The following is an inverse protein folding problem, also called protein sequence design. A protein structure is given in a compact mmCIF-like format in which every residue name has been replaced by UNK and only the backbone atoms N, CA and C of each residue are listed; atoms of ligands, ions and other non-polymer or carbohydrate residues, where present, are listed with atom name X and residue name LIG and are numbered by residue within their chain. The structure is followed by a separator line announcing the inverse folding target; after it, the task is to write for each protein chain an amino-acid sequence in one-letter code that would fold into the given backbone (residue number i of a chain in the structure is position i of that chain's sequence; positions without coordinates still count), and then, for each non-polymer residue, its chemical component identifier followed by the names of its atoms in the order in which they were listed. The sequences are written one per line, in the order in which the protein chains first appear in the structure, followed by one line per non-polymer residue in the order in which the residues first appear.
data_IF_691217063378
#
_entry.id   IF_691217063378
#
_cell.length_a   1.000
_cell.length_b   1.000
_cell.length_c   1.000
_cell.angle_alpha   90.00
_cell.angle_beta   90.00
_cell.angle_gamma   90.00
#
_symmetry.space_group_name_H-M   'P 1'
#
loop_
_entity.id
_entity.type
_entity.pdbx_description
1 polymer ?
#
# COMPACT_ATOMS: atom_id res chain seq x y z
N UNK A 1 -35.31 -5.89 2.84
CA UNK A 1 -33.36 -6.44 3.65
C UNK A 1 -32.99 -6.45 1.95
N UNK A 2 -33.16 -4.86 1.72
CA UNK A 2 -31.82 -5.31 -0.15
C UNK A 2 -31.65 -4.10 -0.03
N UNK A 3 -30.76 -3.51 1.00
CA UNK A 3 -30.24 -1.82 0.77
C UNK A 3 -28.25 -2.65 0.54
N UNK A 4 -28.27 -3.13 0.97
CA UNK A 4 -26.80 -3.38 1.17
C UNK A 4 -25.65 -3.88 0.05
N UNK A 5 -26.21 -4.59 -0.72
CA UNK A 5 -25.60 -5.18 -1.60
C UNK A 5 -25.10 -4.14 -2.76
N UNK A 6 -25.98 -3.28 -3.06
CA UNK A 6 -26.17 -2.31 -4.07
C UNK A 6 -25.10 -0.77 -3.76
N UNK A 7 -24.68 -0.80 -2.52
CA UNK A 7 -24.05 0.25 -2.02
C UNK A 7 -22.19 -0.22 -2.82
N UNK A 8 -22.05 -1.44 -2.56
CA UNK A 8 -20.52 -2.20 -2.03
C UNK A 8 -20.19 -1.78 -3.89
N UNK A 9 -21.66 -2.60 -4.86
CA UNK A 9 -21.12 -2.39 -6.23
C UNK A 9 -20.92 -1.00 -7.16
N UNK A 10 -21.27 0.12 -6.13
CA UNK A 10 -20.94 1.33 -6.48
C UNK A 10 -19.39 1.58 -6.06
N UNK A 11 -18.97 1.59 -5.26
CA UNK A 11 -17.94 1.86 -4.73
C UNK A 11 -16.48 1.17 -5.48
N UNK A 12 -17.03 0.13 -5.89
CA UNK A 12 -16.03 -0.81 -6.82
C UNK A 12 -15.50 0.20 -8.14
N UNK A 13 -17.20 0.21 -8.43
CA UNK A 13 -17.04 0.52 -10.17
C UNK A 13 -16.38 1.89 -9.61
N UNK A 14 -16.47 3.04 -8.93
CA UNK A 14 -15.50 4.55 -8.71
C UNK A 14 -13.97 4.19 -8.32
N UNK A 15 -13.84 2.84 -7.69
CA UNK A 15 -12.22 2.59 -7.19
C UNK A 15 -11.67 2.66 -8.67
N UNK A 16 -12.34 1.65 -9.19
CA UNK A 16 -11.51 1.07 -10.62
C UNK A 16 -11.78 2.01 -11.86
N UNK A 17 -12.56 3.06 -11.78
CA UNK A 17 -12.18 3.92 -12.36
C UNK A 17 -10.99 5.46 -12.12
N UNK A 18 -11.16 5.58 -10.76
CA UNK A 18 -9.79 6.45 -10.51
C UNK A 18 -8.48 6.18 -10.89
N UNK A 19 -8.31 4.35 -10.64
CA UNK A 19 -7.41 3.99 -10.39
C UNK A 19 -6.75 3.56 -11.83
N UNK A 20 -7.87 3.32 -13.02
CA UNK A 20 -6.91 3.61 -14.67
C UNK A 20 -6.76 4.84 -15.40
N UNK A 21 -7.20 5.94 -14.10
CA UNK A 21 -7.08 7.75 -14.11
C UNK A 21 -5.22 7.96 -14.27
N UNK A 22 -5.07 7.07 -12.96
CA UNK A 22 -3.69 7.47 -12.29
C UNK A 22 -3.01 6.90 -13.07
N UNK A 23 -3.14 5.13 -13.84
CA UNK A 23 -2.25 4.46 -14.50
C UNK A 23 -1.66 5.32 -15.90
N UNK A 24 -2.74 5.86 -16.64
CA UNK A 24 -2.68 6.49 -17.30
C UNK A 24 -2.07 7.92 -16.84
N UNK A 25 -2.52 8.81 -16.04
CA UNK A 25 -1.33 9.64 -16.10
C UNK A 25 0.25 9.78 -15.54
N UNK A 26 0.43 8.73 -15.08
CA UNK A 26 1.63 8.14 -14.94
C UNK A 26 2.37 8.20 -15.78
N UNK A 27 1.70 7.17 -16.72
CA UNK A 27 2.39 6.79 -17.96
C UNK A 27 2.33 8.00 -19.28
N UNK A 28 1.38 9.04 -19.10
CA UNK A 28 1.61 10.18 -20.06
C UNK A 28 2.51 11.12 -19.18
N UNK A 29 3.06 11.15 -18.44
CA UNK A 29 3.91 11.93 -17.41
C UNK A 29 5.54 11.37 -17.77
N UNK A 30 5.69 9.91 -17.82
CA UNK A 30 6.64 9.52 -18.21
C UNK A 30 7.05 9.19 -19.79
N UNK A 31 6.24 9.52 -20.30
CA UNK A 31 6.46 8.47 -21.78
C UNK A 31 6.80 9.09 -22.72
N UNK A 32 7.82 9.95 -23.43
CA UNK A 32 8.19 10.48 -24.42
C UNK A 32 7.12 10.62 -25.83
N UNK A 33 6.70 11.11 -26.82
CA UNK A 33 5.94 10.59 -28.23
C UNK A 33 6.84 9.94 -29.24
N UNK A 34 8.01 9.75 -28.90
CA UNK A 34 9.16 8.84 -29.59
C UNK A 34 8.79 7.51 -29.34
N UNK A 35 8.19 6.89 -28.21
CA UNK A 35 8.54 5.41 -28.27
C UNK A 35 6.84 5.02 -27.45
N UNK A 36 5.84 4.85 -28.15
CA UNK A 36 4.95 4.57 -27.87
C UNK A 36 4.57 2.99 -26.83
N UNK A 37 5.34 1.68 -27.31
CA UNK A 37 5.31 0.58 -26.76
C UNK A 37 5.43 0.96 -24.74
N UNK A 38 6.73 1.81 -25.16
CA UNK A 38 7.12 2.75 -23.31
C UNK A 38 5.73 2.67 -22.68
N UNK A 39 4.96 3.41 -23.37
CA UNK A 39 3.48 3.55 -22.45
C UNK A 39 3.03 2.51 -22.32
N UNK A 40 2.65 1.48 -22.87
CA UNK A 40 2.09 0.33 -22.82
C UNK A 40 2.74 -0.85 -21.55
N UNK A 41 4.24 -0.64 -21.58
CA UNK A 41 4.81 -1.67 -20.25
C UNK A 41 5.31 -0.88 -18.99
N UNK A 42 4.86 0.74 -18.79
CA UNK A 42 4.61 1.20 -17.61
C UNK A 42 3.01 1.32 -17.12
N UNK A 43 1.92 1.22 -17.92
CA UNK A 43 0.42 1.40 -18.07
C UNK A 43 0.24 -0.10 -17.53
N UNK A 44 0.69 -1.39 -18.32
CA UNK A 44 0.46 -2.75 -17.64
C UNK A 44 1.27 -2.79 -15.58
N UNK A 45 2.58 -2.45 -15.62
CA UNK A 45 3.05 -2.14 -14.54
C UNK A 45 1.91 -1.26 -13.37
N UNK A 46 1.56 -0.33 -13.76
CA UNK A 46 0.54 1.03 -12.69
C UNK A 46 -1.02 0.07 -12.57
N UNK A 47 -1.40 -0.76 -13.55
CA UNK A 47 -2.33 -1.64 -13.39
C UNK A 47 -2.09 -3.39 -12.86
N UNK A 48 -1.07 -3.58 -12.49
CA UNK A 48 -0.86 -4.85 -11.80
C UNK A 48 -0.12 -4.33 -10.67
N UNK A 49 -0.01 -2.69 -10.09
CA UNK A 49 -0.07 -2.32 -8.73
C UNK A 49 -1.67 -2.31 -8.42
N UNK A 50 -2.39 -1.73 -9.13
CA UNK A 50 -3.90 -1.68 -8.71
C UNK A 50 -4.50 -2.54 -8.38
N UNK A 51 -4.69 -3.41 -9.25
CA UNK A 51 -5.02 -4.73 -8.83
C UNK A 51 -4.40 -5.62 -7.41
N UNK A 52 -3.40 -5.67 -7.33
CA UNK A 52 -2.94 -5.97 -5.94
C UNK A 52 -3.04 -5.21 -4.88
N UNK A 53 -3.10 -3.86 -5.02
CA UNK A 53 -3.64 -3.05 -3.92
C UNK A 53 -5.36 -3.10 -3.68
N UNK A 54 -5.78 -3.33 -4.63
CA UNK A 54 -7.42 -3.38 -4.63
C UNK A 54 -7.65 -5.05 -3.89
N UNK A 55 -6.52 -5.64 -3.90
CA UNK A 55 -6.96 -6.94 -3.00
C UNK A 55 -6.06 -6.93 -1.50
N UNK A 56 -5.37 -5.77 -0.59
CA UNK A 56 -5.10 -5.05 0.16
C UNK A 56 -3.70 -5.84 0.64
N UNK A 57 -2.64 -5.50 -0.67
CA UNK A 57 -1.60 -5.98 -0.88
C UNK A 57 -0.90 -4.49 -1.75
N UNK A 58 0.20 -4.01 -1.15
CA UNK A 58 0.56 -2.52 -1.33
C UNK A 58 1.82 -2.46 -2.25
N UNK A 59 2.09 -3.41 -2.76
CA UNK A 59 3.58 -4.20 -3.37
C UNK A 59 3.10 -5.31 -4.36
N UNK A 60 4.63 -5.49 -5.11
CA UNK A 60 4.90 -6.23 -6.12
C UNK A 60 6.00 -7.03 -5.93
N UNK A 61 6.14 -8.09 -5.37
CA UNK A 61 7.34 -8.61 -5.41
C UNK A 61 8.11 -9.11 -6.98
N UNK A 62 9.48 -8.95 -6.70
CA UNK A 62 10.14 -9.01 -8.27
C UNK A 62 9.85 -10.03 -8.98
N UNK A 63 9.57 -11.16 -9.01
CA UNK A 63 8.73 -12.16 -9.51
C UNK A 63 7.36 -11.64 -10.22
N UNK A 64 6.68 -10.95 -9.59
CA UNK A 64 5.14 -10.17 -10.28
C UNK A 64 5.32 -9.00 -11.14
N UNK A 65 6.65 -8.54 -11.30
CA UNK A 65 6.84 -7.50 -12.61
C UNK A 65 7.87 -7.71 -13.52
N UNK A 66 9.13 -8.48 -12.77
CA UNK A 66 10.46 -9.00 -13.57
C UNK A 66 10.09 -9.33 -15.14
N UNK A 67 9.25 -9.30 -15.64
CA UNK A 67 8.41 -9.66 -17.35
C UNK A 67 8.36 -8.35 -18.05
N UNK A 68 7.80 -7.46 -16.90
CA UNK A 68 7.57 -5.96 -16.96
C UNK A 68 8.77 -5.21 -17.60
N UNK A 69 9.52 -5.20 -16.38
CA UNK A 69 10.54 -4.19 -15.94
C UNK A 69 11.78 -4.28 -17.27
N UNK A 70 11.87 -4.84 -17.78
CA UNK A 70 12.52 -5.27 -19.17
C UNK A 70 13.15 -4.22 -20.14
N UNK A 71 11.76 -3.24 -19.91
CA UNK A 71 11.61 -2.18 -20.67
C UNK A 71 12.27 -0.95 -20.04
N UNK A 72 13.63 -0.34 -20.56
CA UNK A 72 14.01 0.60 -19.71
C UNK A 72 13.35 1.76 -19.19
N UNK A 73 12.08 1.87 -20.08
CA UNK A 73 11.35 3.09 -20.15
C UNK A 73 10.94 2.92 -19.11
N UNK A 74 10.61 2.23 -18.10
CA UNK A 74 9.60 1.57 -17.14
C UNK A 74 10.67 2.45 -15.92
N UNK A 75 12.37 2.63 -16.05
CA UNK A 75 12.66 3.37 -15.21
C UNK A 75 12.71 4.59 -15.14
N UNK A 76 12.13 5.45 -15.93
CA UNK A 76 12.02 6.26 -15.73
C UNK A 76 10.95 6.87 -14.69
N UNK A 77 10.13 5.87 -14.57
CA UNK A 77 9.00 6.78 -13.21
C UNK A 77 9.37 5.76 -12.30
N UNK A 78 9.97 4.66 -12.21
CA UNK A 78 10.91 3.97 -11.07
C UNK A 78 11.86 4.83 -10.68
N UNK A 79 11.76 4.60 -9.68
CA UNK A 79 13.63 4.84 -8.33
C UNK A 79 13.40 4.44 -7.10
N UNK A 80 14.63 4.18 -6.39
CA UNK A 80 14.81 4.47 -4.96
C UNK A 80 14.10 5.15 -4.03
N UNK A 81 13.87 5.20 -2.64
CA UNK A 81 13.21 5.86 -1.90
C UNK A 81 13.28 7.70 -2.08
N UNK A 82 14.53 8.02 -2.04
CA UNK A 82 15.22 8.87 -2.32
C UNK A 82 14.68 9.84 -3.80
N UNK A 83 14.15 9.27 -4.65
CA UNK A 83 14.35 9.35 -6.09
C UNK A 83 13.54 10.46 -6.42
N UNK A 84 12.20 10.51 -5.40
CA UNK A 84 11.32 11.50 -5.72
C UNK A 84 9.92 10.76 -6.76
N UNK A 85 10.28 10.16 -7.38
CA UNK A 85 9.49 9.10 -8.60
C UNK A 85 7.91 8.48 -8.21
N UNK A 86 6.96 8.35 -9.02
CA UNK A 86 5.64 7.79 -8.73
C UNK A 86 5.96 6.78 -8.04
N UNK A 87 7.00 5.69 -8.61
CA UNK A 87 7.15 4.22 -8.40
C UNK A 87 8.55 3.91 -7.73
N UNK A 88 8.58 3.37 -6.84
CA UNK A 88 9.43 3.50 -5.55
C UNK A 88 10.01 1.91 -5.65
N UNK A 89 11.00 1.40 -6.22
CA UNK A 89 11.83 0.09 -5.44
C UNK A 89 12.90 0.21 -4.81
N UNK A 90 12.58 -0.68 -3.95
CA UNK A 90 13.24 -0.80 -2.22
C UNK A 90 14.68 -2.21 -2.56
N UNK A 91 15.19 -1.90 -1.86
CA UNK A 91 16.43 -2.73 -1.85
C UNK A 91 16.19 -4.27 -1.75
N UNK A 92 14.79 -4.49 -1.27
CA UNK A 92 14.49 -5.51 -1.03
C UNK A 92 13.52 -6.35 -2.26
N UNK A 93 13.93 -5.46 -3.43
CA UNK A 93 13.38 -5.84 -4.60
C UNK A 93 11.80 -5.52 -4.28
N UNK A 94 10.99 -5.21 -3.64
CA UNK A 94 9.47 -4.75 -3.63
C UNK A 94 9.47 -3.18 -4.25
N UNK A 95 8.37 -3.29 -5.12
CA UNK A 95 7.74 -2.28 -5.77
C UNK A 95 6.20 -1.57 -5.61
N UNK A 96 6.43 -0.21 -5.00
CA UNK A 96 5.06 0.72 -4.37
C UNK A 96 4.77 1.62 -5.72
N UNK A 97 3.46 1.80 -5.23
CA UNK A 97 3.14 3.34 -5.73
C UNK A 97 3.80 4.40 -4.42
N UNK A 98 4.43 5.13 -4.56
CA UNK A 98 5.20 6.31 -3.71
C UNK A 98 3.99 6.38 -2.60
N UNK A 99 2.85 6.60 -2.92
CA UNK A 99 1.87 6.76 -1.67
C UNK A 99 1.97 6.10 -0.53
N UNK A 100 1.55 4.45 -1.21
CA UNK A 100 2.01 3.42 -0.12
C UNK A 100 2.87 2.71 0.33
N UNK A 101 4.29 3.29 -0.09
CA UNK A 101 5.41 3.07 0.45
C UNK A 101 5.24 4.61 1.71
N UNK A 102 5.56 5.44 1.13
CA UNK A 102 5.14 6.75 2.23
C UNK A 102 4.40 6.26 3.40
N UNK A 103 2.99 5.81 3.17
CA UNK A 103 2.14 5.21 4.63
C UNK A 103 2.27 4.47 5.43
N UNK A 104 3.62 3.36 4.75
CA UNK A 104 3.47 2.36 5.33
C UNK A 104 4.93 2.58 6.16
N UNK A 105 5.60 3.63 5.76
CA UNK A 105 6.92 3.92 6.30
C UNK A 105 6.51 4.54 7.52
N UNK A 106 5.77 5.69 7.39
CA UNK A 106 5.11 6.14 8.61
C UNK A 106 4.70 5.77 9.64
N UNK A 107 3.47 4.22 9.36
CA UNK A 107 3.03 3.81 10.08
C UNK A 107 4.34 3.02 11.02
N UNK A 108 5.03 2.42 10.26
CA UNK A 108 6.34 1.71 10.63
C UNK A 108 7.05 2.62 11.58
N UNK A 109 7.28 3.69 11.61
CA UNK A 109 8.33 4.87 12.39
C UNK A 109 7.48 5.22 13.40
N UNK A 110 6.00 5.78 13.04
CA UNK A 110 5.16 5.84 14.11
C UNK A 110 5.21 4.53 15.30
N UNK A 111 5.40 3.34 15.28
CA UNK A 111 4.98 2.14 15.79
C UNK A 111 6.58 2.09 16.36
N UNK A 112 7.57 1.99 15.95
CA UNK A 112 8.90 2.19 16.31
C UNK A 112 9.72 2.83 17.48
N UNK A 113 8.68 4.17 17.06
CA UNK A 113 8.47 5.39 17.61
C UNK A 113 8.02 5.18 19.32
N UNK A 114 6.75 4.55 19.24
CA UNK A 114 5.73 4.11 20.69
C UNK A 114 6.67 2.88 20.91
N UNK A 115 7.36 1.81 20.55
CA UNK A 115 8.03 0.70 21.22
C UNK A 115 8.78 1.16 21.73
N UNK A 116 9.70 2.20 21.10
CA UNK A 116 11.20 2.85 21.88
C UNK A 116 10.73 4.19 23.02
N UNK A 117 9.55 4.17 23.59
CA UNK A 117 9.38 4.83 24.77
C UNK A 117 9.09 4.01 25.89
N UNK A 118 10.18 4.48 26.55
CA UNK A 118 10.24 3.24 27.59
C UNK A 118 8.71 3.05 28.33
N UNK A 119 8.63 2.13 28.74
CA UNK A 119 7.38 1.55 29.14
C UNK A 119 6.88 2.14 30.68
N UNK A 120 5.86 3.15 30.97
CA UNK A 120 5.75 3.58 32.43
C UNK A 120 5.41 2.05 33.16
N UNK A 121 6.13 2.12 34.54
CA UNK A 121 5.49 0.92 35.54
C UNK A 121 4.31 0.45 35.46
N UNK A 122 3.85 -0.02 34.80
CA UNK A 122 2.44 0.00 34.97
C UNK A 122 1.80 -0.58 36.96
N UNK A 123 0.68 0.23 37.26
CA UNK A 123 0.54 -0.13 38.75
C UNK A 123 0.01 -1.40 38.34
N UNK A 124 0.00 -1.87 39.56
CA UNK A 124 -0.55 -2.97 40.01
C UNK A 124 -2.36 -2.55 39.62
N UNK A 125 -3.19 -1.75 39.74
CA UNK A 125 -4.34 -1.06 39.56
C UNK A 125 -3.85 -1.08 38.24
N UNK A 126 -3.44 -0.28 37.53
CA UNK A 126 -3.52 -0.29 35.63
C UNK A 126 -3.54 -1.37 35.20
N UNK A 127 -3.23 -2.42 35.79
CA UNK A 127 -3.02 -3.83 35.41
C UNK A 127 -4.54 -4.74 35.60
N UNK A 128 -4.81 -4.37 36.42
CA UNK A 128 -6.08 -4.73 37.15
C UNK A 128 -7.32 -4.36 36.53
N UNK A 129 -7.26 -3.26 36.05
CA UNK A 129 -8.40 -1.95 35.38
C UNK A 129 -8.24 -2.92 34.39
N UNK A 130 -7.38 -2.82 33.38
CA UNK A 130 -7.07 -3.29 32.00
C UNK A 130 -7.37 -4.74 31.97
N UNK A 131 -7.47 -5.79 32.56
CA UNK A 131 -7.97 -6.91 33.23
C UNK A 131 -9.57 -7.04 32.67
N UNK A 132 -9.79 -6.00 33.75
CA UNK A 132 -11.26 -6.05 33.85
C UNK A 132 -11.85 -5.57 32.53
N UNK A 133 -11.49 -4.74 31.87
CA UNK A 133 -11.79 -4.13 30.50
C UNK A 133 -11.78 -5.12 29.48
N UNK A 134 -10.51 -5.71 28.94
CA UNK A 134 -10.65 -6.65 28.63
C UNK A 134 -12.08 -7.78 28.22
N UNK A 135 -11.73 -8.42 29.31
CA UNK A 135 -12.81 -9.33 29.67
C UNK A 135 -14.37 -8.93 29.41
N UNK A 136 -14.43 -7.51 29.66
CA UNK A 136 -15.95 -6.68 29.35
C UNK A 136 -16.01 -6.46 27.57
N UNK A 137 -15.09 -6.49 27.61
CA UNK A 137 -15.41 -5.53 25.97
C UNK A 137 -14.74 -5.95 25.14
N UNK A 138 -13.72 -7.24 25.16
CA UNK A 138 -12.88 -7.83 23.75
C UNK A 138 -13.39 -9.57 23.96
N UNK A 139 -13.01 -9.75 22.75
CA UNK A 139 -13.48 -11.25 22.28
C UNK A 139 -12.03 -11.85 22.68
N UNK A 140 -11.77 -12.90 22.97
CA UNK A 140 -11.03 -14.03 23.19
C UNK A 140 -9.93 -13.91 21.80
N UNK A 141 -10.10 -13.74 20.84
CA UNK A 141 -9.64 -13.43 19.53
C UNK A 141 -8.53 -12.49 20.08
N UNK A 142 -9.26 -11.28 19.98
CA UNK A 142 -8.46 -9.75 19.92
C UNK A 142 -7.75 -10.02 21.58
N UNK A 143 -7.88 -10.57 22.80
CA UNK A 143 -7.37 -10.58 24.08
C UNK A 143 -5.91 -11.62 23.28
N UNK A 144 -5.68 -12.44 22.98
CA UNK A 144 -4.69 -13.07 22.59
C UNK A 144 -3.24 -11.85 21.65
N UNK A 145 -4.21 -10.83 20.79
CA UNK A 145 -3.40 -10.12 20.04
C UNK A 145 -2.54 -8.65 21.44
N UNK A 146 -2.83 -8.50 22.67
CA UNK A 146 -2.57 -7.78 23.44
C UNK A 146 -1.45 -7.90 24.38
#
# INVERSE_FOLDING_TARGET
MSGSVSMNLERDKLGSVHTHALSRAISSLFTTRENPDHAESLERLCERLIQYTENGITHLLAEEYSDICKDPSVYSAVGEPSAGLPLVLTSSGSLYFRRFYEYEKEIADSLAFRASQSSRDCSSKDIEFFNTYIREHVDESQALAI
#
